data_IF_688656864323
#
_entry.id   IF_688656864323
#
_cell.length_a   1.000
_cell.length_b   1.000
_cell.length_c   1.000
_cell.angle_alpha   90.00
_cell.angle_beta   90.00
_cell.angle_gamma   90.00
#
_symmetry.space_group_name_H-M   'P 1'
#
loop_
_entity.id
_entity.type
_entity.pdbx_description
1 polymer ?
#
# COMPACT_ATOMS: atom_id res chain seq x y z
N UNK A 1 12.81 -23.80 39.00
CA UNK A 1 12.95 -23.11 37.70
C UNK A 1 12.29 -24.12 36.44
N UNK A 2 11.69 -25.09 36.33
CA UNK A 2 11.00 -25.33 35.14
C UNK A 2 9.75 -24.05 35.02
N UNK A 3 9.18 -23.86 36.14
CA UNK A 3 7.89 -23.21 36.08
C UNK A 3 8.48 -21.51 35.03
N UNK A 4 9.65 -21.24 35.77
CA UNK A 4 9.73 -19.80 35.18
C UNK A 4 10.45 -20.07 34.01
N UNK A 5 11.27 -21.04 33.85
CA UNK A 5 11.42 -21.45 32.40
C UNK A 5 10.61 -21.14 31.19
N UNK A 6 9.04 -21.85 31.86
CA UNK A 6 7.80 -21.91 30.82
C UNK A 6 7.19 -20.32 30.85
N UNK A 7 7.46 -19.59 32.09
CA UNK A 7 7.05 -17.87 31.89
C UNK A 7 8.01 -16.84 30.98
N UNK A 8 8.79 -17.27 31.28
CA UNK A 8 9.91 -17.14 30.21
C UNK A 8 9.92 -17.37 28.88
N UNK A 9 9.77 -17.82 28.51
CA UNK A 9 9.12 -19.03 27.10
C UNK A 9 7.80 -17.92 26.31
N UNK A 10 7.02 -17.65 27.40
CA UNK A 10 5.38 -17.42 27.30
C UNK A 10 5.59 -16.34 26.71
N UNK A 11 6.88 -15.15 27.49
CA UNK A 11 6.42 -14.01 27.45
C UNK A 11 7.72 -13.32 25.92
N UNK A 12 8.29 -14.30 25.84
CA UNK A 12 9.28 -14.50 24.53
C UNK A 12 8.44 -14.56 23.14
N UNK A 13 7.55 -15.49 23.34
CA UNK A 13 6.46 -15.59 22.15
C UNK A 13 5.28 -14.74 22.00
N UNK A 14 5.35 -14.26 23.09
CA UNK A 14 4.27 -13.15 22.93
C UNK A 14 5.05 -12.01 22.40
N UNK A 15 6.53 -11.54 22.64
CA UNK A 15 7.01 -10.09 21.94
C UNK A 15 6.89 -10.82 20.78
N UNK A 16 7.22 -11.84 19.97
CA UNK A 16 7.34 -11.45 18.66
C UNK A 16 5.93 -11.87 17.76
N UNK A 17 5.05 -11.25 18.20
CA UNK A 17 3.90 -11.29 17.60
C UNK A 17 3.48 -10.18 17.45
N UNK A 18 3.73 -9.30 18.07
CA UNK A 18 3.88 -7.66 17.47
C UNK A 18 3.84 -7.49 16.31
N UNK A 19 4.89 -7.76 15.80
CA UNK A 19 5.45 -7.27 14.15
C UNK A 19 4.63 -7.64 12.93
N UNK A 20 3.59 -8.37 13.38
CA UNK A 20 2.86 -8.67 12.06
C UNK A 20 1.42 -7.69 11.97
N UNK A 21 0.86 -6.88 13.52
CA UNK A 21 -0.06 -6.08 12.93
C UNK A 21 -0.01 -4.66 12.80
N UNK A 22 1.40 -4.46 12.27
CA UNK A 22 1.80 -2.91 11.87
C UNK A 22 1.63 -3.13 10.58
N UNK A 23 1.36 -3.88 9.68
CA UNK A 23 1.24 -4.08 8.28
C UNK A 23 0.44 -3.44 7.44
N UNK A 24 -0.06 -2.48 6.42
CA UNK A 24 -1.04 -2.30 5.87
C UNK A 24 -1.60 -3.43 5.35
N UNK A 25 -3.12 -2.92 5.42
CA UNK A 25 -3.68 -4.03 5.10
C UNK A 25 -3.77 -4.83 3.51
N UNK A 26 -3.46 -3.23 2.68
CA UNK A 26 -3.36 -3.65 1.19
C UNK A 26 -2.27 -4.08 0.84
N UNK A 27 -0.99 -4.24 1.67
CA UNK A 27 0.26 -4.39 1.41
C UNK A 27 0.17 -6.08 1.77
N UNK A 28 -0.81 -6.76 3.23
CA UNK A 28 -1.13 -7.66 2.95
C UNK A 28 -1.56 -8.30 2.15
N UNK A 29 -2.58 -7.91 1.37
CA UNK A 29 -3.67 -8.67 0.80
C UNK A 29 -2.69 -8.47 -0.69
N UNK A 30 -1.70 -7.59 -1.16
CA UNK A 30 -0.68 -7.59 -2.11
C UNK A 30 0.01 -8.84 -2.05
N UNK A 31 1.00 -9.21 -1.14
CA UNK A 31 1.46 -10.17 -0.91
C UNK A 31 0.85 -11.33 -1.25
N UNK A 32 -0.21 -11.47 -1.14
CA UNK A 32 -0.98 -13.20 -0.99
C UNK A 32 -1.77 -13.02 -2.57
N UNK A 33 -2.13 -11.97 -3.17
CA UNK A 33 -2.64 -11.97 -4.25
C UNK A 33 -1.56 -12.14 -5.49
N UNK A 34 -0.35 -11.92 -5.42
CA UNK A 34 0.94 -11.49 -6.25
C UNK A 34 0.61 -13.18 -7.07
N UNK A 35 0.36 -13.62 -8.53
CA UNK A 35 1.02 -14.36 -9.14
C UNK A 35 -0.59 -14.80 -9.84
N UNK A 36 -1.77 -14.91 -8.88
CA UNK A 36 -2.86 -15.50 -9.51
C UNK A 36 -4.23 -14.57 -9.86
N UNK A 37 -4.03 -13.44 -8.72
CA UNK A 37 -5.44 -12.64 -8.72
C UNK A 37 -5.48 -11.44 -10.14
N UNK A 38 -6.75 -11.40 -10.29
CA UNK A 38 -6.76 -10.57 -11.74
C UNK A 38 -7.63 -9.57 -11.41
N UNK A 39 -7.22 -8.48 -12.16
CA UNK A 39 -7.71 -7.00 -12.24
C UNK A 39 -9.16 -7.13 -11.98
N UNK A 40 -10.14 -7.85 -11.72
CA UNK A 40 -11.17 -7.63 -11.44
C UNK A 40 -11.15 -7.86 -9.96
N UNK A 41 -10.78 -8.95 -9.44
CA UNK A 41 -10.53 -9.66 -7.98
C UNK A 41 -9.47 -7.94 -7.09
N UNK A 42 -8.94 -7.92 -7.62
CA UNK A 42 -8.11 -6.71 -6.90
C UNK A 42 -8.32 -5.22 -7.26
N UNK A 43 -9.10 -5.49 -8.00
CA UNK A 43 -10.14 -4.04 -8.16
C UNK A 43 -11.97 -3.84 -6.95
N UNK A 44 -12.12 -5.58 -7.08
CA UNK A 44 -13.16 -5.51 -5.52
C UNK A 44 -12.42 -5.55 -4.69
N UNK A 45 -11.76 -5.76 -4.02
CA UNK A 45 -10.61 -5.35 -2.98
C UNK A 45 -9.87 -4.17 -2.51
N UNK A 46 -9.39 -3.32 -3.40
CA UNK A 46 -9.07 -2.17 -3.38
C UNK A 46 -9.49 -0.78 -4.06
N UNK A 47 -10.74 -1.29 -4.85
CA UNK A 47 -11.71 -0.19 -5.52
C UNK A 47 -11.35 -0.11 -6.98
N UNK A 48 -11.38 1.58 -7.56
CA UNK A 48 -11.22 1.37 -8.60
C UNK A 48 -9.43 1.89 -8.47
N UNK A 49 -8.62 2.02 -9.28
CA UNK A 49 -7.23 2.53 -9.36
C UNK A 49 -7.39 3.88 -9.86
N UNK A 50 -6.19 4.70 -9.27
CA UNK A 50 -6.20 6.31 -9.21
C UNK A 50 -5.57 6.72 -11.01
N UNK A 51 -4.96 5.20 -11.53
CA UNK A 51 -4.49 5.64 -12.57
C UNK A 51 -4.34 4.44 -13.65
N UNK A 52 -4.92 3.99 -14.96
CA UNK A 52 -4.55 2.95 -15.25
C UNK A 52 -3.61 3.52 -16.54
N UNK A 53 -2.85 2.50 -16.56
CA UNK A 53 -1.37 2.47 -18.36
C UNK A 53 -1.10 1.53 -18.55
N UNK A 54 -2.07 1.12 -19.99
CA UNK A 54 -1.39 0.19 -20.89
C UNK A 54 0.16 0.23 -21.40
N UNK A 55 -0.03 -1.10 -21.36
CA UNK A 55 1.47 -1.30 -21.70
C UNK A 55 1.42 -2.09 -23.15
N UNK A 56 2.88 -2.39 -23.58
CA UNK A 56 2.88 -2.63 -24.97
C UNK A 56 2.47 -4.12 -24.51
N UNK A 57 2.35 -5.33 -25.68
CA UNK A 57 1.85 -6.61 -25.35
C UNK A 57 0.86 -7.12 -24.36
N UNK A 58 -0.51 -5.94 -24.69
CA UNK A 58 -1.50 -6.49 -23.52
C UNK A 58 -1.11 -5.74 -22.06
N UNK A 59 -0.50 -6.24 -21.68
CA UNK A 59 0.34 -6.05 -20.32
C UNK A 59 -0.12 -4.84 -19.55
N UNK A 60 -0.76 -4.60 -18.78
CA UNK A 60 -1.20 -3.12 -18.00
C UNK A 60 -0.35 -2.66 -16.44
N UNK A 61 -0.30 -1.45 -16.18
CA UNK A 61 0.16 -0.71 -14.99
C UNK A 61 -1.25 0.21 -14.09
N UNK A 62 -1.17 -0.10 -12.89
CA UNK A 62 -2.07 0.28 -12.26
C UNK A 62 -1.84 0.92 -11.01
N UNK A 63 -1.88 2.11 -10.58
CA UNK A 63 -1.34 3.11 -9.49
C UNK A 63 -2.65 3.44 -8.48
N UNK A 64 -2.70 2.80 -7.21
CA UNK A 64 -3.54 3.35 -6.00
C UNK A 64 -2.52 4.08 -5.29
N UNK A 65 -3.27 5.43 -4.69
CA UNK A 65 -2.72 6.18 -3.44
C UNK A 65 -3.18 6.19 -2.76
N UNK A 66 -2.72 6.12 -1.59
CA UNK A 66 -4.27 6.32 -0.08
C UNK A 66 -3.00 7.46 0.45
N UNK A 67 -3.83 8.62 0.87
CA UNK A 67 -3.76 10.01 1.30
C UNK A 67 -3.73 10.09 2.78
N UNK A 68 -2.57 10.43 3.47
CA UNK A 68 -3.28 10.45 4.79
C UNK A 68 -2.64 11.67 5.54
N UNK A 69 -3.51 12.52 6.40
CA UNK A 69 -2.92 13.86 6.57
C UNK A 69 -2.59 13.46 8.07
N UNK A 70 -1.17 14.01 7.99
CA UNK A 70 -0.66 14.56 9.17
C UNK A 70 -0.78 15.91 9.64
N UNK A 71 -1.82 16.29 10.76
CA UNK A 71 -1.71 17.41 11.53
C UNK A 71 -0.68 17.73 12.25
N UNK A 72 -0.05 18.73 11.73
CA UNK A 72 1.52 19.52 12.86
C UNK A 72 0.93 19.83 14.31
N UNK A 73 1.53 20.04 14.66
CA UNK A 73 1.47 20.58 16.12
C UNK A 73 2.87 21.90 16.19
N UNK A 74 2.69 22.77 17.66
CA UNK A 74 3.80 23.96 17.81
C UNK A 74 4.95 23.45 16.91
N UNK A 75 5.47 22.14 17.22
CA UNK A 75 7.21 22.39 16.82
C UNK A 75 6.90 21.95 15.25
N UNK A 76 5.91 21.08 14.71
CA UNK A 76 6.01 20.37 13.36
C UNK A 76 4.97 20.44 12.69
N UNK A 77 5.65 20.94 11.23
CA UNK A 77 4.60 21.67 10.36
C UNK A 77 3.53 20.29 10.00
N UNK A 78 2.04 20.89 9.40
CA UNK A 78 1.53 19.47 8.74
C UNK A 78 2.17 19.21 6.98
N UNK A 79 1.58 18.19 6.93
CA UNK A 79 2.26 17.58 5.72
C UNK A 79 0.94 16.66 5.01
N UNK A 80 1.00 15.73 4.14
CA UNK A 80 0.61 14.40 4.00
C UNK A 80 1.34 13.41 3.58
N UNK A 81 0.61 12.59 3.96
CA UNK A 81 1.74 11.37 3.82
C UNK A 81 0.91 10.56 2.27
N UNK A 82 1.80 10.35 1.15
CA UNK A 82 1.24 9.71 -0.13
C UNK A 82 1.96 7.90 0.33
N UNK A 83 0.85 6.82 0.46
CA UNK A 83 0.93 5.54 0.24
C UNK A 83 0.75 5.02 -1.55
N UNK A 84 2.04 5.01 -2.14
CA UNK A 84 1.64 4.63 -3.74
C UNK A 84 1.88 3.17 -4.06
N UNK A 85 0.68 2.47 -4.41
CA UNK A 85 0.93 0.93 -4.64
C UNK A 85 0.98 0.95 -6.59
N UNK A 86 1.76 0.75 -7.22
CA UNK A 86 2.23 0.27 -8.84
C UNK A 86 2.09 -1.09 -8.54
N UNK A 87 0.97 -1.54 -9.44
CA UNK A 87 1.22 -2.87 -9.77
C UNK A 87 0.86 -3.11 -11.17
N UNK A 88 1.32 -4.05 -11.08
CA UNK A 88 1.92 -4.30 -12.49
C UNK A 88 1.23 -5.82 -13.11
N UNK A 89 0.07 -5.94 -14.40
CA UNK A 89 -0.61 -7.27 -14.52
C UNK A 89 -0.06 -7.82 -15.75
N UNK A 90 0.03 -8.81 -16.56
CA UNK A 90 0.56 -9.35 -17.68
C UNK A 90 -0.88 -9.44 -18.39
N UNK A 91 -1.14 -9.91 -19.90
CA UNK A 91 -1.67 -10.24 -20.60
C UNK A 91 -2.97 -10.96 -20.56
N UNK A 92 -2.42 -11.63 -19.56
CA UNK A 92 -4.15 -12.64 -19.26
C UNK A 92 -4.46 -11.59 -17.80
N UNK A 93 -4.18 -10.13 -17.41
CA UNK A 93 -4.88 -9.83 -15.94
C UNK A 93 -4.45 -9.93 -15.81
N UNK A 94 -3.46 -10.72 -15.04
CA UNK A 94 -2.92 -11.53 -13.66
C UNK A 94 -1.79 -10.73 -13.25
N UNK A 95 -2.00 -10.20 -11.58
CA UNK A 95 -1.15 -9.35 -11.04
C UNK A 95 0.41 -10.12 -10.90
N UNK A 96 1.72 -10.08 -11.46
CA UNK A 96 2.64 -10.09 -11.73
C UNK A 96 3.85 -9.74 -10.89
N UNK A 97 3.50 -8.48 -10.07
CA UNK A 97 4.43 -7.58 -9.63
C UNK A 97 4.08 -6.60 -9.27
N UNK A 98 4.69 -6.13 -8.11
CA UNK A 98 3.97 -4.84 -7.44
C UNK A 98 4.82 -4.27 -6.54
N UNK A 99 5.28 -3.22 -6.19
CA UNK A 99 5.86 -2.25 -5.48
C UNK A 99 5.07 -1.02 -4.60
N UNK A 100 5.69 -0.59 -3.65
CA UNK A 100 4.89 0.42 -2.57
C UNK A 100 6.08 1.71 -2.41
N UNK A 101 5.75 2.89 -2.31
CA UNK A 101 6.29 4.11 -2.18
C UNK A 101 5.67 4.81 -1.44
N UNK A 102 6.25 4.89 -0.23
CA UNK A 102 5.72 6.05 0.68
C UNK A 102 6.50 7.38 0.92
N UNK A 103 5.89 8.50 0.61
CA UNK A 103 6.83 9.89 0.79
C UNK A 103 5.64 10.97 1.52
N UNK A 104 6.39 11.80 1.96
CA UNK A 104 6.07 12.69 2.91
C UNK A 104 5.79 13.83 2.28
N UNK A 105 4.68 14.81 1.97
CA UNK A 105 5.06 15.78 1.45
C UNK A 105 4.20 17.15 2.72
N UNK A 106 5.32 18.20 3.16
CA UNK A 106 5.07 18.80 4.14
C UNK A 106 4.29 20.37 3.45
N UNK A 107 3.50 20.47 4.12
CA UNK A 107 2.50 21.96 4.39
C UNK A 107 2.71 22.40 2.38
N UNK A 108 3.48 23.00 2.30
CA UNK A 108 3.84 23.85 0.78
C UNK A 108 4.13 23.37 -0.36
N UNK A 109 4.21 21.87 0.26
CA UNK A 109 4.58 21.26 -0.99
C UNK A 109 3.49 19.99 -1.45
N UNK A 110 2.36 20.10 -0.70
CA UNK A 110 1.10 19.30 -0.65
C UNK A 110 0.39 19.11 -2.44
N UNK A 111 0.65 17.90 -2.53
CA UNK A 111 -0.06 18.40 -4.41
C UNK A 111 -1.54 18.54 -4.03
N UNK A 112 -2.24 18.82 -5.00
CA UNK A 112 -3.62 19.70 -5.21
C UNK A 112 -4.04 18.29 -5.51
N UNK A 113 -3.88 17.70 -5.95
CA UNK A 113 -4.77 16.67 -6.90
C UNK A 113 -4.59 14.91 -6.77
N UNK A 114 -3.19 14.67 -6.67
CA UNK A 114 -2.75 13.39 -5.90
C UNK A 114 -0.97 13.45 -6.00
N UNK A 115 -0.39 12.18 -5.55
CA UNK A 115 1.15 12.34 -5.41
C UNK A 115 1.47 11.75 -6.45
N UNK A 116 0.80 11.17 -7.31
CA UNK A 116 1.65 10.81 -8.32
C UNK A 116 1.17 11.48 -9.83
N UNK A 117 1.78 12.20 -10.60
CA UNK A 117 1.68 12.92 -11.37
C UNK A 117 1.11 12.18 -12.71
N UNK A 118 -0.17 12.82 -13.17
CA UNK A 118 -1.17 12.11 -14.33
C UNK A 118 -1.95 11.32 -13.68
N UNK A 119 -2.08 10.99 -12.27
CA UNK A 119 -3.38 11.23 -11.95
C UNK A 119 -4.63 11.71 -12.06
N UNK A 120 -5.07 12.10 -13.06
CA UNK A 120 -6.45 12.48 -13.01
C UNK A 120 -7.73 11.70 -12.73
N UNK A 121 -8.21 12.08 -12.14
CA UNK A 121 -9.54 11.12 -11.94
C UNK A 121 -10.29 10.60 -13.17
N UNK A 122 -11.05 9.27 -12.62
CA UNK A 122 -11.52 8.69 -14.16
C UNK A 122 -12.88 9.49 -14.14
N UNK A 123 -12.95 9.87 -15.51
CA UNK A 123 -14.01 10.89 -15.91
C UNK A 123 -15.00 9.34 -16.21
N UNK A 124 -15.98 9.40 -15.49
CA UNK A 124 -17.46 8.23 -15.46
C UNK A 124 -18.55 9.39 -16.24
#
# INVERSE_FOLDING_TARGET
>A
MRRMLRLAALGWGLMLIGCALFEPVQVSYLKTAQGHATQQEVRQRLGPPHLVRSLEAGSSVWVYEFLDHEYGDRNRQSGIWCDVYRLTFDQHTILRQWDRGLSRHPGDLMPAIGCVPGASAPRG
#
